data_IF_973588743381
#
_entry.id   IF_973588743381
#
_cell.length_a   1.000
_cell.length_b   1.000
_cell.length_c   1.000
_cell.angle_alpha   90.00
_cell.angle_beta   90.00
_cell.angle_gamma   90.00
#
_symmetry.space_group_name_H-M   'P 1'
#
loop_
_entity.id
_entity.type
_entity.pdbx_description
1 polymer ?
#
# COMPACT_ATOMS: atom_id res chain seq x y z
N UNK A 1 23.66 -18.27 -34.32
CA UNK A 1 23.28 -17.14 -32.99
C UNK A 1 22.22 -16.81 -32.16
N UNK A 2 22.24 -17.79 -31.25
CA UNK A 2 21.47 -17.29 -30.50
C UNK A 2 21.15 -16.23 -29.38
N UNK A 3 20.40 -15.19 -29.77
CA UNK A 3 20.34 -14.07 -29.27
C UNK A 3 19.93 -14.60 -27.35
N UNK A 4 20.75 -14.37 -26.45
CA UNK A 4 20.77 -14.36 -25.26
C UNK A 4 19.47 -13.47 -25.20
N UNK A 5 18.46 -13.72 -24.82
CA UNK A 5 17.21 -12.92 -24.21
C UNK A 5 17.67 -12.62 -22.79
N UNK A 6 18.40 -11.15 -22.28
CA UNK A 6 18.49 -10.87 -21.53
C UNK A 6 17.09 -10.85 -20.72
N UNK A 7 16.97 -11.75 -19.77
CA UNK A 7 15.97 -12.25 -18.95
C UNK A 7 15.97 -11.16 -17.61
N UNK A 8 14.91 -9.96 -18.31
CA UNK A 8 15.13 -8.72 -16.92
C UNK A 8 14.43 -9.27 -15.93
N UNK A 9 15.64 -9.49 -14.81
CA UNK A 9 15.17 -9.65 -13.17
C UNK A 9 14.54 -9.15 -13.04
N UNK A 10 13.55 -9.49 -12.39
CA UNK A 10 12.52 -8.82 -11.35
C UNK A 10 13.91 -8.10 -10.24
N UNK A 11 13.35 -6.53 -10.01
CA UNK A 11 14.53 -6.13 -9.00
C UNK A 11 13.60 -6.89 -7.36
N UNK A 12 15.19 -6.78 -7.01
CA UNK A 12 14.81 -7.30 -5.15
C UNK A 12 14.09 -6.72 -4.79
N UNK A 13 13.95 -5.72 -4.86
CA UNK A 13 12.44 -4.75 -3.61
C UNK A 13 11.90 -3.69 -4.73
N UNK A 14 10.61 -3.14 -4.47
CA UNK A 14 10.31 -1.90 -4.92
C UNK A 14 10.12 -1.14 -3.70
N UNK A 15 10.05 -0.24 -3.57
CA UNK A 15 10.23 0.87 -2.31
C UNK A 15 8.95 2.10 -2.92
N UNK A 16 7.66 2.18 -2.40
CA UNK A 16 6.73 3.00 -2.87
C UNK A 16 7.19 3.88 -1.80
N UNK A 17 6.47 5.38 -2.35
CA UNK A 17 6.60 6.59 -1.57
C UNK A 17 5.49 7.57 -2.26
N UNK A 18 4.59 7.62 -1.39
CA UNK A 18 3.40 9.04 -2.24
C UNK A 18 2.72 9.52 -0.72
N UNK A 19 1.57 10.01 -1.40
CA UNK A 19 0.69 10.24 -0.03
C UNK A 19 -0.36 9.58 -0.01
N UNK A 20 -1.14 9.77 0.99
CA UNK A 20 -2.55 8.81 1.50
C UNK A 20 -3.41 9.60 1.94
N UNK A 21 -4.61 9.61 1.53
CA UNK A 21 -5.95 9.82 1.90
C UNK A 21 -7.03 9.13 2.37
N UNK A 22 -7.49 9.11 3.55
CA UNK A 22 -8.91 8.08 4.07
C UNK A 22 -10.02 8.71 4.90
N UNK A 23 -11.11 8.31 4.56
CA UNK A 23 -12.33 8.18 5.16
C UNK A 23 -13.13 7.46 6.07
N UNK A 24 -13.46 7.99 6.78
CA UNK A 24 -14.32 6.93 7.58
C UNK A 24 -15.84 6.98 7.22
N UNK A 25 -15.81 5.86 7.37
CA UNK A 25 -17.91 5.21 6.64
C UNK A 25 -18.74 5.03 7.87
N UNK A 26 -18.49 5.40 8.89
CA UNK A 26 -19.13 5.76 9.86
C UNK A 26 -19.34 7.42 10.39
N UNK A 27 -18.44 7.59 10.62
CA UNK A 27 -18.74 9.31 10.94
C UNK A 27 -18.21 10.56 9.72
N UNK A 28 -17.89 10.20 8.70
CA UNK A 28 -17.87 10.97 7.48
C UNK A 28 -16.08 11.80 7.30
N UNK A 29 -15.53 11.19 8.63
CA UNK A 29 -14.18 12.03 8.87
C UNK A 29 -13.26 11.88 7.53
N UNK A 30 -12.19 12.57 7.20
CA UNK A 30 -10.76 12.38 6.42
C UNK A 30 -10.21 12.66 7.24
N UNK A 31 -8.68 12.05 6.74
CA UNK A 31 -7.19 12.30 7.21
C UNK A 31 -6.33 12.13 5.77
N UNK A 32 -5.60 12.72 6.03
CA UNK A 32 -4.24 12.47 5.00
C UNK A 32 -3.22 12.79 5.89
N UNK A 33 -2.13 11.91 5.17
CA UNK A 33 -0.84 12.01 4.94
C UNK A 33 0.12 11.67 4.55
N UNK A 34 1.44 10.93 4.77
CA UNK A 34 2.34 10.24 3.71
C UNK A 34 2.04 8.82 3.58
N UNK A 35 2.83 8.30 2.64
CA UNK A 35 3.07 7.04 2.48
C UNK A 35 4.22 6.38 2.23
N UNK A 36 4.87 5.38 2.59
CA UNK A 36 5.74 5.03 2.38
C UNK A 36 5.59 3.25 2.67
N UNK A 37 6.28 2.49 1.67
CA UNK A 37 6.11 1.24 2.26
C UNK A 37 7.49 0.46 1.05
N UNK A 38 7.40 -1.38 1.33
CA UNK A 38 8.44 -2.15 0.71
C UNK A 38 7.72 -3.39 0.20
N UNK A 39 8.18 -3.33 -0.99
CA UNK A 39 7.77 -4.44 -1.27
C UNK A 39 8.87 -6.03 -2.09
N UNK A 40 8.49 -6.71 -1.87
CA UNK A 40 9.34 -7.99 -2.03
C UNK A 40 8.70 -8.97 -3.12
N UNK A 41 8.97 -9.82 -3.73
CA UNK A 41 8.30 -11.01 -4.38
C UNK A 41 9.18 -12.48 -4.05
N UNK A 42 8.35 -13.00 -3.08
CA UNK A 42 8.97 -14.19 -2.72
C UNK A 42 8.93 -15.41 -3.91
N UNK A 43 7.59 -15.39 -4.24
CA UNK A 43 7.20 -16.11 -5.57
C UNK A 43 6.88 -15.68 -6.37
N UNK A 44 7.55 -15.40 -7.84
CA UNK A 44 7.35 -14.55 -8.79
C UNK A 44 5.69 -14.87 -9.59
N UNK A 45 5.16 -13.91 -10.16
CA UNK A 45 3.76 -14.10 -10.31
C UNK A 45 2.65 -14.77 -9.85
N UNK A 46 2.85 -14.87 -8.56
CA UNK A 46 1.68 -15.81 -7.71
C UNK A 46 1.40 -15.07 -6.19
N UNK A 47 3.24 -14.51 -5.53
CA UNK A 47 3.00 -13.61 -4.61
C UNK A 47 3.91 -12.89 -4.08
N UNK A 48 3.51 -11.49 -3.91
CA UNK A 48 4.11 -10.16 -3.48
C UNK A 48 4.24 -10.01 -1.74
N UNK A 49 4.69 -9.70 -1.30
CA UNK A 49 4.60 -9.08 0.38
C UNK A 49 5.19 -7.86 -0.15
N UNK A 50 3.97 -7.32 1.21
CA UNK A 50 4.67 -5.39 1.52
C UNK A 50 4.56 -5.19 2.71
N UNK A 51 5.06 -4.35 3.28
CA UNK A 51 5.31 -3.32 4.65
C UNK A 51 4.90 -2.24 4.40
N UNK A 52 4.14 -1.75 5.05
CA UNK A 52 3.84 -0.61 4.54
C UNK A 52 3.66 0.30 6.52
N UNK A 53 3.83 1.79 5.93
CA UNK A 53 3.50 2.66 7.10
C UNK A 53 3.38 4.31 6.27
N UNK A 54 2.01 4.59 7.04
CA UNK A 54 0.92 5.76 6.57
C UNK A 54 0.24 6.23 7.64
N UNK A 55 1.07 7.12 7.90
CA UNK A 55 0.40 8.51 9.22
C UNK A 55 -0.32 9.34 8.38
N UNK A 56 -1.45 8.97 9.08
CA UNK A 56 -2.43 10.21 8.75
C UNK A 56 -2.79 10.99 10.05
N UNK A 57 -3.28 12.18 9.44
CA UNK A 57 -3.64 13.33 10.29
C UNK A 57 -5.30 13.98 9.91
N UNK A 58 -5.82 14.27 10.83
CA UNK A 58 -6.82 14.87 10.93
C UNK A 58 -7.63 15.88 11.22
N UNK A 59 -8.52 16.51 10.81
CA UNK A 59 -8.30 17.88 11.46
C UNK A 59 -8.35 18.36 13.26
N UNK A 60 -9.03 17.35 13.74
CA UNK A 60 -8.99 17.23 15.10
C UNK A 60 -8.06 17.23 15.66
N UNK A 61 -6.50 17.16 15.22
CA UNK A 61 -5.43 17.28 15.78
C UNK A 61 -5.15 15.67 16.28
N UNK A 62 -6.23 14.86 15.53
CA UNK A 62 -6.03 13.43 15.92
C UNK A 62 -4.57 13.17 14.59
N UNK A 63 -3.70 12.31 14.87
CA UNK A 63 -1.88 11.38 14.39
C UNK A 63 -2.55 9.66 14.63
N UNK A 64 -3.12 9.34 13.31
CA UNK A 64 -2.96 7.86 12.78
C UNK A 64 -1.97 7.44 12.52
N UNK A 65 -0.93 6.47 12.87
CA UNK A 65 0.27 5.71 12.32
C UNK A 65 -0.59 4.08 12.20
N UNK A 66 -0.65 4.31 10.56
CA UNK A 66 -0.85 2.83 10.56
C UNK A 66 0.64 2.13 9.86
N UNK A 67 0.69 0.94 10.07
CA UNK A 67 1.41 0.04 9.65
C UNK A 67 0.73 -1.08 9.11
N UNK A 68 1.02 -2.12 8.40
CA UNK A 68 0.45 -2.63 7.11
C UNK A 68 1.32 -4.40 7.32
N UNK A 69 1.11 -5.02 6.17
CA UNK A 69 1.81 -6.03 6.09
C UNK A 69 0.69 -6.99 5.10
N UNK A 70 0.85 -6.58 4.05
CA UNK A 70 0.15 -6.96 2.77
C UNK A 70 0.62 -8.36 2.15
N UNK A 71 -0.22 -9.57 1.52
CA UNK A 71 -0.14 -10.15 0.85
C UNK A 71 -0.97 -9.96 -0.75
N UNK A 72 -0.14 -9.40 -1.84
CA UNK A 72 -0.53 -9.39 -2.34
C UNK A 72 -0.53 -10.68 -3.77
N UNK A 73 -1.56 -10.54 -4.48
CA UNK A 73 -1.50 -11.84 -6.02
C UNK A 73 -1.34 -10.54 -7.09
N UNK A 74 -0.48 -10.66 -7.91
CA UNK A 74 -0.14 -9.64 -8.67
C UNK A 74 -0.57 -10.72 -10.18
N UNK A 75 -1.20 -9.29 -11.35
CA UNK A 75 -1.33 -9.94 -12.78
C UNK A 75 -1.16 -8.52 -13.44
N UNK A 76 -0.18 -9.46 -14.51
CA UNK A 76 0.98 -8.32 -16.11
C UNK A 76 -0.47 -7.79 -16.57
N UNK A 77 -0.67 -6.78 -16.83
CA UNK A 77 -2.31 -6.27 -17.81
C UNK A 77 -1.43 -5.98 -18.95
N UNK A 78 0.29 -4.91 -19.10
CA UNK A 78 0.69 -4.82 -20.09
C UNK A 78 2.66 -4.91 -19.60
N UNK A 79 2.86 -4.91 -20.50
CA UNK A 79 4.45 -4.49 -20.23
C UNK A 79 4.55 -3.19 -19.48
N UNK A 80 4.18 -2.24 -19.15
CA UNK A 80 3.81 -1.39 -18.70
C UNK A 80 3.03 -1.19 -17.38
N UNK A 81 2.14 -2.33 -16.71
CA UNK A 81 0.82 -2.06 -16.40
C UNK A 81 0.45 -3.20 -15.28
N UNK A 82 0.91 -2.69 -13.90
CA UNK A 82 0.39 -4.50 -13.33
C UNK A 82 -1.09 -3.91 -12.13
N UNK A 83 -1.32 -4.77 -12.21
CA UNK A 83 -2.64 -5.13 -11.14
C UNK A 83 -2.49 -5.74 -10.22
N UNK A 84 -2.51 -5.54 -8.53
CA UNK A 84 -2.06 -6.47 -7.59
C UNK A 84 -3.54 -6.30 -6.83
N UNK A 85 -4.07 -7.35 -6.58
CA UNK A 85 -5.03 -7.40 -4.86
C UNK A 85 -4.29 -7.96 -4.21
N UNK A 86 -4.69 -7.45 -2.93
CA UNK A 86 -3.52 -7.34 -1.50
C UNK A 86 -4.74 -7.68 -0.43
N UNK A 87 -4.33 -8.20 0.85
CA UNK A 87 -5.17 -8.52 1.73
C UNK A 87 -3.86 -8.87 3.03
N UNK A 88 -4.04 -8.06 4.36
CA UNK A 88 -3.58 -8.52 4.93
C UNK A 88 -3.81 -7.85 6.59
N UNK A 89 -3.30 -7.81 7.87
CA UNK A 89 -3.37 -7.43 9.01
C UNK A 89 -2.85 -6.09 9.28
N UNK A 90 -3.27 -4.72 9.36
CA UNK A 90 -2.92 -3.51 9.73
C UNK A 90 -2.68 -3.50 11.45
N UNK A 91 -1.97 -2.84 11.74
CA UNK A 91 -1.35 -2.21 12.86
C UNK A 91 -1.94 -0.60 13.15
N UNK A 92 -3.01 -0.25 13.37
CA UNK A 92 -3.81 1.18 13.94
C UNK A 92 -3.27 1.83 15.00
N UNK A 93 -2.50 2.58 15.66
CA UNK A 93 -1.88 3.40 16.45
C UNK A 93 -2.46 5.05 16.59
N UNK A 94 -3.18 5.39 17.22
CA UNK A 94 -4.48 6.73 17.43
C UNK A 94 -3.36 7.85 18.27
N UNK A 95 -2.95 8.77 18.28
CA UNK A 95 -2.81 9.47 19.38
C UNK A 95 -3.63 11.06 19.13
N UNK A 96 -4.50 10.92 20.37
CA UNK A 96 -5.39 12.28 20.23
C UNK A 96 -5.02 12.91 21.96
N UNK A 97 -5.59 14.01 22.04
CA UNK A 97 -4.76 15.41 22.94
C UNK A 97 -5.47 14.26 24.30
N UNK A 98 -5.07 13.43 25.18
CA UNK A 98 -5.33 13.15 26.24
C UNK A 98 -4.91 11.41 25.99
N UNK A 99 -5.32 11.19 25.15
CA UNK A 99 -5.66 9.47 24.57
C UNK A 99 -4.46 8.97 23.62
N UNK A 100 -4.01 7.86 23.60
CA UNK A 100 -3.50 7.01 23.10
C UNK A 100 -4.55 5.42 23.26
N UNK A 101 -4.55 5.28 21.89
CA UNK A 101 -4.95 3.54 21.59
C UNK A 101 -4.42 2.95 20.63
N UNK A 102 -4.49 1.36 20.88
CA UNK A 102 -3.75 0.58 19.22
C UNK A 102 -5.18 -0.45 18.85
N UNK A 103 -5.21 -0.69 17.93
CA UNK A 103 -6.05 -1.64 17.34
C UNK A 103 -5.66 -2.33 16.07
N UNK A 104 -5.81 -3.38 16.04
CA UNK A 104 -5.86 -4.31 14.66
C UNK A 104 -7.07 -3.77 14.07
N UNK A 105 -6.72 -4.09 12.96
CA UNK A 105 -7.25 -3.98 11.58
C UNK A 105 -6.90 -5.02 10.45
N UNK A 106 -7.88 -5.73 9.90
CA UNK A 106 -7.36 -6.05 8.72
C UNK A 106 -8.08 -5.36 6.89
N UNK A 107 -6.88 -5.19 6.31
CA UNK A 107 -6.90 -4.40 4.79
C UNK A 107 -7.20 -5.21 3.44
N UNK A 108 -8.14 -4.50 2.90
CA UNK A 108 -8.04 -5.16 1.68
C UNK A 108 -7.45 -4.17 0.34
N UNK A 109 -6.63 -4.21 -0.65
CA UNK A 109 -6.62 -3.20 -1.37
C UNK A 109 -6.71 -3.88 -3.21
N UNK A 110 -6.43 -2.93 -3.98
CA UNK A 110 -6.57 -2.93 -5.29
C UNK A 110 -5.33 -2.29 -5.76
N UNK A 111 -3.95 -2.62 -5.89
CA UNK A 111 -2.90 -1.58 -6.87
C UNK A 111 -2.52 -1.95 -8.06
N UNK A 112 -2.57 -0.38 -8.40
CA UNK A 112 -2.25 -0.23 -10.01
C UNK A 112 -0.96 0.43 -10.31
N UNK A 113 0.02 -0.10 -10.31
CA UNK A 113 1.11 0.05 -11.05
C UNK A 113 1.25 0.35 -12.02
N UNK A 114 2.38 1.36 -12.80
CA UNK A 114 2.28 2.14 -13.89
C UNK A 114 4.42 1.74 -14.25
N UNK A 115 4.48 1.58 -15.27
CA UNK A 115 6.02 1.29 -15.71
C UNK A 115 5.90 2.33 -16.88
N UNK A 116 6.19 3.46 -17.11
CA UNK A 116 6.20 4.32 -18.29
C UNK A 116 7.51 3.69 -18.84
N UNK A 117 8.60 3.65 -18.21
CA UNK A 117 9.97 2.93 -19.03
C UNK A 117 10.05 1.81 -19.51
N UNK A 118 8.78 0.91 -19.29
CA UNK A 118 8.86 -0.55 -19.62
C UNK A 118 10.02 -1.92 -19.21
N UNK A 119 11.21 -0.80 -18.28
CA UNK A 119 12.19 -1.06 -17.47
C UNK A 119 11.66 -0.28 -16.22
N UNK A 120 11.35 -1.72 -15.40
CA UNK A 120 10.82 -1.56 -14.11
C UNK A 120 12.07 -0.84 -13.19
N UNK A 121 12.38 0.39 -13.66
CA UNK A 121 13.06 1.29 -12.48
C UNK A 121 12.29 2.31 -12.00
N UNK A 122 11.50 3.28 -12.33
CA UNK A 122 10.65 4.22 -12.25
C UNK A 122 9.32 4.05 -12.41
N UNK A 123 8.25 4.03 -11.35
CA UNK A 123 7.10 4.12 -11.87
C UNK A 123 5.93 5.00 -11.07
N UNK A 124 4.91 4.84 -11.45
CA UNK A 124 3.92 5.36 -10.21
C UNK A 124 2.83 4.38 -10.18
N UNK A 125 2.33 4.40 -8.68
CA UNK A 125 1.16 3.72 -8.55
C UNK A 125 0.16 4.54 -8.12
N UNK A 126 -1.26 3.72 -7.69
CA UNK A 126 -2.50 4.30 -7.11
C UNK A 126 -3.14 2.86 -6.89
N UNK A 127 -3.49 3.17 -5.34
CA UNK A 127 -3.97 1.92 -4.42
C UNK A 127 -5.00 1.93 -3.54
N UNK A 128 -6.42 2.25 -3.85
CA UNK A 128 -7.48 1.99 -3.34
C UNK A 128 -7.63 1.38 -2.25
N UNK A 129 -7.84 1.08 -0.73
CA UNK A 129 -8.06 0.52 0.10
C UNK A 129 -9.31 0.38 0.66
N UNK A 130 -9.72 -0.57 1.51
CA UNK A 130 -10.71 -0.91 2.53
C UNK A 130 -10.27 -1.62 3.52
N UNK A 131 -10.37 -0.60 4.87
CA UNK A 131 -9.70 -1.14 6.57
C UNK A 131 -10.87 -1.37 7.09
N UNK A 132 -10.98 -2.42 7.54
CA UNK A 132 -12.10 -3.30 8.86
C UNK A 132 -11.35 -3.48 10.07
N UNK A 133 -11.37 -1.97 11.41
CA UNK A 133 -11.31 -2.37 12.84
C UNK A 133 -11.57 -3.54 13.65
N UNK A 134 -11.13 -4.36 13.62
CA UNK A 134 -11.88 -5.37 14.78
C UNK A 134 -12.08 -4.48 16.51
N UNK A 135 -11.35 -3.81 16.54
CA UNK A 135 -11.50 -3.75 18.40
C UNK A 135 -11.96 -1.85 18.81
N UNK A 136 -12.27 -1.25 17.47
CA UNK A 136 -12.91 0.19 17.53
C UNK A 136 -14.26 -0.16 17.43
N UNK A 137 -15.65 -0.92 17.66
CA UNK A 137 -16.41 -0.31 17.50
C UNK A 137 -17.01 -1.40 15.92
N UNK A 138 -16.04 -2.31 15.32
CA UNK A 138 -15.67 -2.17 14.18
C UNK A 138 -15.85 -1.32 12.63
N UNK A 139 -15.24 -0.04 13.25
CA UNK A 139 -15.00 0.65 12.00
C UNK A 139 -15.06 0.06 10.57
N UNK A 140 -14.80 0.96 9.57
CA UNK A 140 -14.89 0.96 8.38
C UNK A 140 -14.29 2.10 8.12
N UNK A 141 -13.21 1.94 7.08
CA UNK A 141 -12.71 3.09 6.47
C UNK A 141 -12.63 2.92 4.62
N UNK A 142 -12.50 3.56 4.00
CA UNK A 142 -12.30 3.57 2.56
C UNK A 142 -10.92 4.69 2.52
N UNK A 143 -9.66 4.04 2.21
CA UNK A 143 -8.50 4.71 1.90
C UNK A 143 -8.20 4.53 0.35
N UNK A 144 -7.25 5.55 -0.01
CA UNK A 144 -6.04 5.63 -1.21
C UNK A 144 -5.00 6.37 -1.00
N UNK A 145 -4.06 5.78 -1.70
CA UNK A 145 -2.84 5.71 -2.02
C UNK A 145 -2.12 6.11 -2.92
N UNK A 146 -0.77 7.13 -3.18
CA UNK A 146 -0.55 6.93 -4.55
C UNK A 146 1.02 7.90 -4.45
N UNK A 147 1.85 7.12 -5.51
CA UNK A 147 3.04 7.96 -5.56
C UNK A 147 4.03 6.87 -6.45
N UNK A 148 5.51 7.50 -6.22
CA UNK A 148 6.21 7.19 -6.63
C UNK A 148 6.81 5.51 -6.80
N UNK A 149 6.77 4.40 -7.72
CA UNK A 149 7.47 3.18 -7.04
C UNK A 149 9.32 3.83 -7.81
N UNK A 150 10.16 2.98 -6.53
CA UNK A 150 11.48 2.84 -7.18
C UNK A 150 11.90 1.54 -6.79
N UNK A 151 12.68 0.77 -8.13
CA UNK A 151 12.84 -0.56 -8.05
C UNK A 151 14.03 -0.82 -7.62
N UNK A 152 14.38 -1.25 -6.94
CA UNK A 152 15.79 -1.36 -6.65
C UNK A 152 16.43 -3.12 -7.09
N UNK A 153 17.57 -2.84 -7.78
CA UNK A 153 18.13 -4.13 -8.55
C UNK A 153 18.43 -5.41 -7.39
#
# INVERSE_FOLDING_TARGET
MAFAQSVDKDPAAIVELGGAAGWSLKNGGSSFGADAAVEVTPIENWLELEAGVTPLFSRHHSTEWNTDLLFKKPWTLSKKAELMAGVGPEWVHTREPGMRANSIAGEAVLDFMFWPGGKHKFGWFLEPGYDYNFARGHERSFGISGGLLIAIP
#
